data_IF_141385325320
#
_entry.id   IF_141385325320
#
_cell.length_a   1.000
_cell.length_b   1.000
_cell.length_c   1.000
_cell.angle_alpha   90.00
_cell.angle_beta   90.00
_cell.angle_gamma   90.00
#
_symmetry.space_group_name_H-M   'P 1'
#
loop_
_entity.id
_entity.type
_entity.pdbx_description
1 polymer ?
#
# COMPACT_ATOMS: atom_id res chain seq x y z
N UNK A 1 -1.77 -6.44 -6.69
CA UNK A 1 -0.43 -5.59 -7.08
C UNK A 1 1.03 -5.93 -6.31
N UNK A 2 2.05 -5.34 -6.19
CA UNK A 2 2.92 -5.10 -5.35
C UNK A 2 3.97 -4.30 -5.65
N UNK A 3 4.08 -2.88 -4.86
CA UNK A 3 4.94 -1.49 -5.30
C UNK A 3 5.72 -1.25 -4.32
N UNK A 4 7.33 -1.21 -4.60
CA UNK A 4 8.55 -1.18 -3.62
C UNK A 4 8.95 -0.03 -2.73
N UNK A 5 8.30 1.10 -3.69
CA UNK A 5 9.01 2.76 -3.65
C UNK A 5 7.70 3.47 -3.87
N UNK A 6 6.84 3.30 -3.70
CA UNK A 6 5.78 4.23 -4.39
C UNK A 6 5.64 5.67 -3.60
N UNK A 7 5.72 6.60 -4.25
CA UNK A 7 5.45 8.17 -3.97
C UNK A 7 4.02 8.11 -3.57
N UNK A 8 3.46 9.06 -2.91
CA UNK A 8 1.72 9.21 -2.14
C UNK A 8 0.83 9.30 -3.46
N UNK A 9 1.48 9.78 -4.62
CA UNK A 9 1.10 10.12 -5.35
C UNK A 9 0.54 9.16 -6.57
N UNK A 10 1.60 8.01 -6.34
CA UNK A 10 1.06 7.09 -7.43
C UNK A 10 0.23 6.11 -7.05
N UNK A 11 -0.20 5.97 -5.46
CA UNK A 11 -1.02 4.95 -5.02
C UNK A 11 -2.33 6.17 -4.50
N UNK A 12 -2.58 7.01 -4.46
CA UNK A 12 -3.84 7.76 -3.89
C UNK A 12 -4.89 7.63 -4.62
N UNK A 13 -5.09 7.99 -5.82
CA UNK A 13 -6.21 7.46 -6.68
C UNK A 13 -6.22 5.67 -6.67
N UNK A 14 -5.45 5.27 -6.64
CA UNK A 14 -6.08 3.65 -6.56
C UNK A 14 -6.39 2.70 -5.37
N UNK A 15 -6.17 3.64 -4.07
CA UNK A 15 -6.54 3.64 -2.96
C UNK A 15 -7.74 3.76 -2.54
N UNK A 16 -8.50 4.76 -3.34
CA UNK A 16 -9.72 4.79 -3.24
C UNK A 16 -10.74 3.75 -3.98
N UNK A 17 -10.49 3.36 -5.16
CA UNK A 17 -11.23 2.59 -6.24
C UNK A 17 -10.67 1.12 -5.60
N UNK A 18 -9.53 0.43 -4.91
CA UNK A 18 -9.48 -0.70 -3.74
C UNK A 18 -10.48 -0.46 -3.27
N UNK A 19 -10.74 0.44 -2.24
CA UNK A 19 -12.07 0.42 -0.99
C UNK A 19 -13.35 0.13 -1.71
N UNK A 20 -13.32 1.06 -2.77
CA UNK A 20 -14.69 0.76 -3.56
C UNK A 20 -14.99 -0.40 -3.99
N UNK A 21 -14.08 -0.83 -4.99
CA UNK A 21 -14.47 -2.74 -4.72
C UNK A 21 -14.33 -3.37 -3.63
N UNK A 22 -14.04 -3.15 -2.35
CA UNK A 22 -14.03 -4.09 -1.91
C UNK A 22 -12.86 -5.01 -1.38
N UNK A 23 -11.74 -4.63 -2.31
CA UNK A 23 -10.70 -5.17 -2.18
C UNK A 23 -9.63 -4.94 -1.09
N UNK A 24 -8.48 -5.76 -0.86
CA UNK A 24 -7.73 -5.86 0.54
C UNK A 24 -6.49 -4.48 0.31
N UNK A 25 -6.31 -3.85 1.10
CA UNK A 25 -5.09 -3.08 1.04
C UNK A 25 -4.23 -3.14 2.12
N UNK A 26 -3.15 -3.06 2.42
CA UNK A 26 -2.52 -3.73 3.10
C UNK A 26 -0.77 -3.26 3.15
N UNK A 27 -0.41 -2.21 4.30
CA UNK A 27 1.11 -1.71 4.39
C UNK A 27 2.04 -2.73 4.41
N UNK A 28 3.13 -2.97 3.44
CA UNK A 28 4.79 -3.72 3.77
C UNK A 28 5.05 -3.12 4.91
N UNK A 29 5.16 -1.90 5.21
CA UNK A 29 6.18 -1.56 6.83
C UNK A 29 4.78 -0.86 7.55
N UNK A 30 5.39 -0.41 8.25
CA UNK A 30 4.40 -0.08 9.68
C UNK A 30 4.16 1.36 9.32
N UNK A 31 3.73 1.76 8.45
CA UNK A 31 3.27 3.13 8.17
C UNK A 31 2.14 3.23 7.68
N UNK A 32 0.84 3.73 7.64
CA UNK A 32 -0.11 3.33 6.89
C UNK A 32 -0.71 5.37 6.50
N UNK A 33 -0.15 5.50 5.14
CA UNK A 33 -0.28 6.85 5.26
C UNK A 33 -2.22 7.64 4.47
N UNK A 34 -3.05 6.13 4.47
CA UNK A 34 -4.19 6.34 4.42
C UNK A 34 -5.16 6.36 5.71
N UNK A 35 -6.28 7.63 5.59
CA UNK A 35 -7.00 8.31 4.38
C UNK A 35 -6.04 9.59 4.70
N UNK A 36 -5.58 10.34 3.59
CA UNK A 36 -4.55 11.58 3.87
C UNK A 36 -4.82 12.58 4.28
N UNK A 37 -3.99 12.91 5.54
CA UNK A 37 -4.36 14.28 6.57
C UNK A 37 -3.74 15.66 5.67
N UNK A 38 -4.78 16.83 5.23
CA UNK A 38 -4.00 18.01 4.45
C UNK A 38 -3.11 18.72 5.05
N UNK A 39 -2.11 19.40 4.35
CA UNK A 39 -1.08 20.07 5.09
C UNK A 39 0.19 18.75 5.48
N UNK A 40 0.09 17.61 5.42
CA UNK A 40 1.07 16.75 6.14
C UNK A 40 1.90 16.60 4.83
N UNK A 41 3.24 17.06 4.75
CA UNK A 41 4.12 16.21 3.44
C UNK A 41 4.58 15.07 3.55
N UNK A 42 4.35 14.47 2.51
CA UNK A 42 4.57 12.75 2.21
C UNK A 42 5.26 12.63 1.04
N UNK A 43 5.86 13.46 1.02
CA UNK A 43 7.07 13.72 -0.37
C UNK A 43 8.73 12.64 -0.43
N UNK A 44 8.98 12.32 1.47
CA UNK A 44 10.11 12.20 1.31
C UNK A 44 10.34 10.63 1.70
N UNK A 45 9.18 10.17 2.02
CA UNK A 45 8.97 8.53 1.97
C UNK A 45 8.21 8.20 0.79
N UNK A 46 9.01 6.65 1.10
CA UNK A 46 8.20 5.65 -0.02
C UNK A 46 6.75 5.00 0.80
N UNK A 47 6.05 4.43 0.11
CA UNK A 47 4.44 3.84 0.73
C UNK A 47 4.40 2.38 0.38
N UNK A 48 5.71 0.99 0.50
CA UNK A 48 5.13 0.22 0.17
C UNK A 48 3.79 -0.81 0.59
N UNK A 49 3.69 -1.43 -0.59
CA UNK A 49 1.80 -1.67 -0.35
C UNK A 49 1.97 -2.80 -0.87
N UNK A 50 0.81 -4.01 -0.31
CA UNK A 50 -0.05 -5.01 -1.27
C UNK A 50 -1.50 -4.88 -1.51
N UNK A 51 -1.86 -4.75 -2.36
CA UNK A 51 -3.07 -4.66 -3.30
C UNK A 51 -3.49 -5.78 -3.00
N UNK A 52 -4.77 -6.54 -2.98
CA UNK A 52 -5.07 -7.75 -2.95
C UNK A 52 -6.40 -8.01 -3.17
N UNK A 53 -7.25 -8.61 -4.68
CA UNK A 53 -8.80 -8.58 -4.91
C UNK A 53 -9.61 -9.02 -3.70
N UNK A 54 -8.66 -9.59 -2.68
CA UNK A 54 -9.36 -10.68 -1.34
C UNK A 54 -8.75 -10.76 -0.38
N UNK A 55 -9.00 -10.73 0.48
CA UNK A 55 -8.34 -10.91 1.96
C UNK A 55 -7.59 -12.22 2.05
N UNK A 56 -7.86 -13.51 1.83
CA UNK A 56 -7.13 -14.51 1.74
C UNK A 56 -5.90 -14.42 1.39
N UNK A 57 -5.74 -13.65 0.07
CA UNK A 57 -4.59 -13.42 -0.58
C UNK A 57 -3.64 -12.60 -0.45
N UNK A 58 -4.07 -12.07 1.06
CA UNK A 58 -2.57 -11.30 1.63
C UNK A 58 -1.93 -12.49 2.47
N UNK A 59 -2.76 -13.39 3.18
CA UNK A 59 -1.78 -13.94 3.90
C UNK A 59 -0.82 -14.95 2.63
N UNK A 60 -1.47 -15.61 1.91
CA UNK A 60 -0.72 -15.83 0.78
C UNK A 60 0.24 -14.94 0.13
N UNK A 61 0.36 -14.26 -0.11
CA UNK A 61 1.63 -12.90 -1.26
C UNK A 61 2.58 -12.22 0.11
N UNK A 62 2.01 -11.96 1.58
CA UNK A 62 2.62 -10.78 2.31
C UNK A 62 4.06 -11.48 2.83
N UNK A 63 4.69 -12.80 2.79
CA UNK A 63 5.57 -13.36 3.10
C UNK A 63 6.74 -13.49 1.49
N UNK A 64 5.94 -13.92 0.54
CA UNK A 64 6.42 -13.35 -0.48
C UNK A 64 7.21 -11.93 -0.73
N UNK A 65 6.51 -10.55 -0.56
CA UNK A 65 7.03 -9.46 -0.89
C UNK A 65 7.21 -8.42 -0.33
N UNK A 66 7.40 -9.22 1.45
CA UNK A 66 7.71 -8.53 2.86
C UNK A 66 9.49 -8.36 2.22
N UNK A 67 10.48 -9.41 1.48
CA UNK A 67 11.32 -9.56 1.07
C UNK A 67 11.58 -8.07 -0.29
N UNK A 68 11.00 -7.77 -0.67
CA UNK A 68 10.86 -6.34 -1.75
C UNK A 68 11.07 -5.06 -0.94
N UNK A 69 10.63 -5.23 0.16
CA UNK A 69 10.91 -3.81 1.03
C UNK A 69 11.93 -3.66 2.12
N UNK A 70 12.76 -4.51 2.53
CA UNK A 70 13.79 -4.47 3.11
C UNK A 70 15.10 -4.81 2.39
N UNK A 71 15.65 -3.80 1.85
CA UNK A 71 17.38 -3.43 1.38
C UNK A 71 18.29 -4.30 2.74
#
# INVERSE_FOLDING_TARGET
>A
AVEATPKIWDIAAVWAIVQAAGATWVPLDDIEPFPLNAGKDYSRQPYPTLAAAQAPLVEAFRPLVQKVVKR
#
